data_IF_392272437531
#
_entry.id   IF_392272437531
#
_cell.length_a   1.000
_cell.length_b   1.000
_cell.length_c   1.000
_cell.angle_alpha   90.00
_cell.angle_beta   90.00
_cell.angle_gamma   90.00
#
_symmetry.space_group_name_H-M   'P 1'
#
loop_
_entity.id
_entity.type
_entity.pdbx_description
1 polymer ?
#
# COMPACT_ATOMS: atom_id res chain seq x y z
N UNK A 1 4.18 24.02 57.22
CA UNK A 1 4.12 24.56 56.57
C UNK A 1 4.46 23.49 55.36
N UNK A 2 5.14 22.80 54.67
CA UNK A 2 5.34 21.75 53.96
C UNK A 2 4.15 20.97 53.27
N UNK A 3 2.75 20.99 53.62
CA UNK A 3 1.83 20.26 53.03
C UNK A 3 1.33 20.70 51.85
N UNK A 4 0.98 22.55 51.75
CA UNK A 4 0.96 23.29 50.71
C UNK A 4 1.71 23.11 49.52
N UNK A 5 2.52 23.07 49.23
CA UNK A 5 3.26 22.62 48.53
C UNK A 5 3.15 21.44 47.56
N UNK A 6 3.37 20.72 48.32
CA UNK A 6 3.14 19.21 47.92
C UNK A 6 2.07 18.97 47.43
N UNK A 7 0.82 19.65 48.21
CA UNK A 7 -0.67 19.74 47.40
C UNK A 7 -0.88 20.42 46.01
N UNK A 8 0.19 21.31 45.94
CA UNK A 8 -0.24 22.18 44.61
C UNK A 8 0.36 21.36 43.79
N UNK A 9 1.82 20.63 44.07
CA UNK A 9 2.44 19.56 43.34
C UNK A 9 1.79 18.46 42.41
N UNK A 10 0.72 17.78 43.54
CA UNK A 10 -0.18 16.81 43.07
C UNK A 10 -1.05 17.28 42.39
N UNK A 11 -1.93 18.76 42.34
CA UNK A 11 -2.63 19.11 41.55
C UNK A 11 -2.24 19.52 40.31
N UNK A 12 -0.95 20.08 40.51
CA UNK A 12 -0.40 20.27 38.67
C UNK A 12 -0.34 19.27 38.07
N UNK A 13 0.58 18.28 38.56
CA UNK A 13 0.64 16.57 37.66
C UNK A 13 -0.68 16.06 37.62
N UNK A 14 -1.55 15.86 38.65
CA UNK A 14 -3.13 15.39 37.59
C UNK A 14 -3.49 16.04 36.46
N UNK A 15 -2.93 17.58 36.18
CA UNK A 15 -3.26 17.72 34.88
C UNK A 15 -2.49 17.67 33.95
N UNK A 16 -1.21 18.27 34.40
CA UNK A 16 0.20 17.61 33.00
C UNK A 16 0.36 16.54 32.93
N UNK A 17 -0.04 15.69 33.59
CA UNK A 17 0.30 14.29 32.91
C UNK A 17 -1.06 13.24 31.71
N UNK A 18 -2.09 13.83 32.28
CA UNK A 18 -2.99 13.20 31.09
C UNK A 18 -2.65 14.18 30.18
N UNK A 19 -2.62 15.39 30.05
CA UNK A 19 -2.48 16.28 28.20
C UNK A 19 -1.05 15.79 27.72
N UNK A 20 0.05 15.35 28.98
CA UNK A 20 1.10 14.84 27.91
C UNK A 20 1.10 13.59 26.98
N UNK A 21 0.58 13.12 27.99
CA UNK A 21 0.46 11.61 27.28
C UNK A 21 -0.56 11.76 26.17
N UNK A 22 -1.54 12.47 26.08
CA UNK A 22 -2.52 12.53 24.83
C UNK A 22 -1.77 13.47 23.99
N UNK A 23 -0.81 14.31 24.22
CA UNK A 23 -0.36 14.93 23.16
C UNK A 23 1.23 14.36 22.44
N UNK A 24 1.51 13.25 23.20
CA UNK A 24 2.78 11.77 22.93
C UNK A 24 2.11 10.76 22.19
N UNK A 25 1.00 10.65 22.83
CA UNK A 25 0.11 9.18 21.88
C UNK A 25 -0.53 9.81 20.64
N UNK A 26 -0.86 11.59 20.63
CA UNK A 26 -1.41 11.83 19.10
C UNK A 26 -0.19 11.58 18.15
N UNK A 27 1.04 12.52 18.76
CA UNK A 27 2.02 12.42 17.65
C UNK A 27 2.43 10.80 17.65
N UNK A 28 2.59 10.04 18.17
CA UNK A 28 3.09 8.19 18.02
C UNK A 28 1.96 8.45 16.96
N UNK A 29 0.47 7.69 17.33
CA UNK A 29 0.01 7.23 16.41
C UNK A 29 -0.05 7.99 15.20
N UNK A 30 0.12 9.12 14.88
CA UNK A 30 0.21 9.77 13.80
C UNK A 30 1.40 8.88 12.73
N UNK A 31 2.84 8.55 13.20
CA UNK A 31 3.76 7.78 13.04
C UNK A 31 3.37 6.58 12.44
N UNK A 32 2.46 5.60 13.83
CA UNK A 32 1.79 4.33 13.78
C UNK A 32 1.05 4.37 12.35
N UNK A 33 0.35 5.02 12.30
CA UNK A 33 -0.86 5.34 11.05
C UNK A 33 0.01 5.20 9.96
N UNK A 34 0.88 6.41 9.76
CA UNK A 34 1.98 6.54 8.55
C UNK A 34 2.24 4.86 7.91
N UNK A 35 3.20 4.34 8.89
CA UNK A 35 3.61 2.96 8.88
C UNK A 35 2.33 2.05 8.35
N UNK A 36 1.23 1.45 8.88
CA UNK A 36 -0.12 1.19 8.73
C UNK A 36 -0.23 1.19 7.01
N UNK A 37 -0.26 2.53 6.98
CA UNK A 37 -0.99 2.75 5.34
C UNK A 37 0.51 2.21 3.99
N UNK A 38 1.65 2.45 4.49
CA UNK A 38 3.05 1.70 3.83
C UNK A 38 2.76 0.07 3.52
N UNK A 39 2.13 -0.14 5.17
CA UNK A 39 2.16 -1.68 5.26
C UNK A 39 0.91 -2.11 4.42
N UNK A 40 0.04 -1.15 4.45
CA UNK A 40 -1.58 -1.88 3.56
C UNK A 40 -0.94 -1.90 1.94
N UNK A 41 -0.17 -0.60 1.84
CA UNK A 41 0.10 -0.74 -0.04
C UNK A 41 1.17 -1.55 -0.18
N UNK A 42 1.84 -2.53 0.78
CA UNK A 42 2.61 -2.83 0.20
C UNK A 42 1.86 -4.50 0.05
N UNK A 43 0.81 -4.69 0.75
CA UNK A 43 0.10 -6.42 1.10
C UNK A 43 -0.71 -5.85 -0.16
N UNK A 44 -1.64 -5.05 -0.28
CA UNK A 44 -2.43 -4.26 -1.68
C UNK A 44 -1.67 -5.08 -2.76
N UNK A 45 -0.18 -4.54 -2.97
CA UNK A 45 0.80 -4.79 -4.07
C UNK A 45 0.89 -6.02 -4.03
N UNK A 46 1.40 -7.06 -3.08
CA UNK A 46 1.37 -8.47 -3.10
C UNK A 46 0.22 -9.69 -3.15
N UNK A 47 -1.34 -8.78 -2.99
CA UNK A 47 -2.16 -9.43 -3.65
C UNK A 47 -2.39 -9.11 -5.34
N UNK A 48 -1.89 -8.24 -5.62
CA UNK A 48 -2.55 -8.08 -7.03
C UNK A 48 -1.27 -8.96 -7.86
N UNK A 49 -0.17 -9.32 -7.25
CA UNK A 49 0.87 -10.17 -8.13
C UNK A 49 0.57 -11.82 -7.85
N UNK A 50 -0.31 -12.05 -6.59
CA UNK A 50 -0.09 -13.22 -6.01
C UNK A 50 -1.31 -13.79 -5.49
N UNK A 51 -2.41 -12.94 -5.63
CA UNK A 51 -3.96 -12.91 -5.41
C UNK A 51 -4.63 -13.10 -3.70
N UNK A 52 -3.54 -13.44 -3.23
CA UNK A 52 -3.58 -13.65 -1.69
C UNK A 52 -2.72 -12.45 -0.82
N UNK A 53 -2.78 -12.55 0.51
CA UNK A 53 -1.92 -11.38 1.24
C UNK A 53 -1.00 -12.19 2.09
N UNK A 54 0.22 -11.81 2.22
CA UNK A 54 1.04 -12.19 3.16
C UNK A 54 0.93 -12.17 4.58
N UNK A 55 0.99 -13.21 5.40
CA UNK A 55 1.10 -13.05 6.69
C UNK A 55 2.68 -12.63 7.37
N UNK A 56 3.53 -12.83 6.64
CA UNK A 56 4.90 -12.83 7.53
C UNK A 56 5.17 -11.94 6.91
N UNK A 57 5.79 -10.71 7.60
CA UNK A 57 6.65 -9.70 7.40
C UNK A 57 7.46 -9.39 6.81
N UNK A 58 8.04 -10.22 7.18
CA UNK A 58 10.03 -10.36 6.56
C UNK A 58 10.35 -10.83 5.34
N UNK A 59 8.52 -11.74 4.37
CA UNK A 59 8.63 -12.35 3.32
C UNK A 59 8.15 -11.47 2.43
N UNK A 60 7.06 -10.56 3.11
CA UNK A 60 6.63 -9.51 2.32
C UNK A 60 7.49 -8.12 1.89
N UNK A 61 8.92 -7.57 2.69
CA UNK A 61 9.78 -7.31 2.53
C UNK A 61 10.54 -7.87 0.94
N UNK A 62 10.76 -9.00 1.05
CA UNK A 62 11.87 -9.83 0.52
C UNK A 62 10.80 -9.45 -1.30
N UNK A 63 9.58 -9.80 -1.08
CA UNK A 63 9.00 -9.52 -2.20
C UNK A 63 9.01 -7.95 -2.49
N UNK A 64 8.96 -6.80 -2.18
CA UNK A 64 9.17 -5.61 -2.45
C UNK A 64 10.86 -5.82 -3.03
N UNK A 65 11.49 -6.03 -2.58
CA UNK A 65 12.99 -6.01 -3.31
C UNK A 65 13.23 -7.01 -4.44
N UNK A 66 12.36 -7.84 -4.60
CA UNK A 66 13.00 -9.12 -5.67
C UNK A 66 12.20 -9.02 -6.88
N UNK A 67 10.66 -8.25 -6.62
CA UNK A 67 9.92 -8.48 -7.76
C UNK A 67 9.92 -7.03 -8.07
N UNK A 68 9.71 -7.17 -9.17
CA UNK A 68 9.54 -5.34 -10.36
C UNK A 68 8.02 -4.94 -10.28
N UNK A 69 7.20 -4.07 -10.15
CA UNK A 69 6.39 -3.61 -10.48
C UNK A 69 6.17 -3.10 -12.00
N UNK A 70 4.96 -4.06 -12.69
CA UNK A 70 4.73 -3.75 -14.11
C UNK A 70 3.68 -2.57 -14.07
N UNK A 71 4.20 -1.61 -15.01
CA UNK A 71 3.35 -0.66 -15.17
C UNK A 71 2.86 -0.60 -17.05
N UNK A 72 2.03 -0.06 -16.98
CA UNK A 72 1.47 -0.04 -18.89
C UNK A 72 1.60 1.87 -18.77
N UNK A 73 2.95 1.51 -19.94
CA UNK A 73 3.05 2.90 -20.26
C UNK A 73 1.94 3.37 -21.36
N UNK A 74 1.34 4.11 -21.25
CA UNK A 74 0.08 4.78 -22.08
C UNK A 74 0.45 6.07 -22.53
N UNK A 75 0.90 6.13 -24.24
CA UNK A 75 1.09 6.92 -24.89
C UNK A 75 -0.16 6.83 -25.63
N UNK A 76 -0.74 7.89 -26.23
CA UNK A 76 -1.87 8.70 -27.21
C UNK A 76 -2.95 7.52 -26.90
N UNK A 77 -4.55 8.60 -27.50
CA UNK A 77 -5.58 8.08 -27.19
C UNK A 77 -6.54 7.53 -28.38
N UNK A 78 -7.48 6.69 -28.56
CA UNK A 78 -8.08 6.74 -29.85
C UNK A 78 -9.22 7.23 -29.83
N UNK A 79 -9.30 8.28 -30.91
CA UNK A 79 -10.24 9.23 -31.11
C UNK A 79 -11.88 8.70 -31.56
N UNK A 80 -12.37 9.08 -31.04
CA UNK A 80 -13.84 8.88 -31.63
C UNK A 80 -14.27 8.34 -32.82
N UNK A 81 -13.98 8.88 -33.70
CA UNK A 81 -14.26 8.40 -35.04
C UNK A 81 -13.55 6.96 -35.55
N UNK A 82 -12.66 6.56 -34.16
CA UNK A 82 -11.41 5.49 -34.31
C UNK A 82 -12.82 4.53 -33.44
N UNK A 83 -13.46 4.76 -32.19
CA UNK A 83 -14.49 4.15 -31.59
C UNK A 83 -15.63 3.96 -32.35
N UNK A 84 -16.25 4.92 -32.85
CA UNK A 84 -17.29 4.39 -33.89
C UNK A 84 -17.26 3.76 -35.40
N UNK A 85 -15.95 3.61 -34.88
CA UNK A 85 -14.88 2.25 -36.63
C UNK A 85 -15.05 1.08 -35.77
N UNK A 86 -15.72 0.89 -34.41
CA UNK A 86 -15.01 -0.04 -33.77
C UNK A 86 -14.12 -0.64 -33.19
N UNK A 87 -13.20 -0.06 -33.36
CA UNK A 87 -11.95 0.13 -32.89
C UNK A 87 -11.74 0.34 -30.79
N UNK A 88 -11.72 -0.78 -30.26
CA UNK A 88 -11.59 -0.38 -28.85
C UNK A 88 -10.34 -0.62 -28.49
N UNK A 89 -9.73 -0.23 -27.34
CA UNK A 89 -8.48 -0.39 -26.89
C UNK A 89 -7.64 -1.97 -27.18
N UNK A 90 -8.36 -2.50 -26.85
CA UNK A 90 -7.81 -4.41 -26.80
C UNK A 90 -7.48 -4.72 -28.22
N UNK A 91 -8.12 -4.18 -29.02
CA UNK A 91 -8.29 -4.44 -30.73
C UNK A 91 -7.14 -3.31 -30.72
N UNK A 92 -6.47 -2.20 -30.87
CA UNK A 92 -5.74 -1.61 -31.55
C UNK A 92 -4.55 -1.76 -30.16
N UNK A 93 -4.39 -2.81 -29.14
CA UNK A 93 -3.01 -3.06 -28.68
C UNK A 93 -3.09 -4.38 -29.02
N UNK A 94 -3.74 -5.17 -29.69
CA UNK A 94 -3.22 -6.75 -30.41
C UNK A 94 -3.22 -6.07 -32.08
N UNK A 95 -3.08 -4.71 -32.22
CA UNK A 95 -2.55 -4.73 -33.51
C UNK A 95 -1.29 -4.22 -33.21
N UNK A 96 -0.82 -3.67 -32.66
CA UNK A 96 0.52 -2.83 -32.16
C UNK A 96 1.31 -4.19 -31.64
N UNK A 97 0.95 -5.31 -30.90
CA UNK A 97 1.60 -6.24 -30.82
C UNK A 97 2.06 -7.04 -31.61
N UNK A 98 1.00 -7.20 -32.76
CA UNK A 98 1.21 -8.10 -33.60
C UNK A 98 2.35 -7.44 -34.82
N UNK A 99 2.37 -5.98 -35.00
CA UNK A 99 2.91 -5.26 -35.51
C UNK A 99 4.78 -5.27 -35.13
N UNK A 100 4.70 -5.12 -33.19
CA UNK A 100 5.90 -5.36 -33.01
C UNK A 100 7.02 -6.54 -32.98
N UNK A 101 5.84 -7.77 -32.98
CA UNK A 101 6.12 -8.82 -33.41
C UNK A 101 7.15 -8.75 -34.69
N UNK A 102 6.67 -8.53 -35.84
CA UNK A 102 7.11 -8.04 -37.24
C UNK A 102 8.15 -7.46 -37.21
N UNK A 103 8.01 -6.12 -36.57
CA UNK A 103 9.35 -5.29 -36.81
C UNK A 103 10.40 -6.15 -35.74
N UNK A 104 10.57 -5.92 -34.37
CA UNK A 104 11.23 -7.33 -34.22
C UNK A 104 11.92 -7.71 -34.86
N UNK A 105 11.85 -9.38 -35.28
CA UNK A 105 12.16 -10.21 -36.17
C UNK A 105 12.62 -9.23 -37.66
N UNK A 106 12.30 -8.27 -38.20
CA UNK A 106 13.01 -7.55 -38.98
C UNK A 106 14.01 -7.00 -38.67
N UNK A 107 13.81 -6.17 -37.56
CA UNK A 107 15.27 -5.12 -37.40
C UNK A 107 16.15 -5.74 -36.21
N UNK A 108 15.97 -6.86 -35.71
CA UNK A 108 16.58 -7.64 -34.91
C UNK A 108 16.96 -6.83 -33.69
N UNK A 109 16.25 -5.67 -33.31
CA UNK A 109 16.40 -5.07 -31.93
C UNK A 109 15.09 -4.88 -31.08
N UNK A 110 15.32 -5.22 -29.74
CA UNK A 110 14.54 -5.03 -28.58
C UNK A 110 14.62 -3.85 -28.23
N UNK A 111 15.03 -2.71 -28.69
CA UNK A 111 14.62 -1.50 -28.69
C UNK A 111 12.90 -0.25 -28.83
N UNK A 112 12.41 -0.56 -27.79
CA UNK A 112 10.77 -0.14 -28.09
C UNK A 112 10.91 0.98 -28.89
N UNK A 113 11.78 2.30 -28.64
CA UNK A 113 11.45 3.42 -29.50
C UNK A 113 11.90 3.35 -30.84
N UNK A 114 12.96 2.53 -31.18
CA UNK A 114 13.27 2.18 -32.85
C UNK A 114 11.69 1.26 -33.43
N UNK A 115 11.41 0.31 -32.69
CA UNK A 115 10.11 -0.49 -33.17
C UNK A 115 9.04 0.25 -33.20
N UNK A 116 8.55 1.45 -32.76
CA UNK A 116 7.58 2.36 -32.85
C UNK A 116 7.56 2.85 -33.75
N UNK A 117 9.08 3.87 -33.72
CA UNK A 117 8.93 4.37 -34.72
C UNK A 117 8.83 4.00 -36.18
N UNK A 118 9.45 2.46 -36.04
CA UNK A 118 9.36 1.69 -37.58
C UNK A 118 7.70 1.11 -37.77
N UNK A 119 6.97 0.97 -37.02
CA UNK A 119 5.94 0.29 -37.33
C UNK A 119 4.82 1.88 -37.41
N UNK A 120 5.11 2.75 -37.08
CA UNK A 120 4.15 3.93 -37.09
C UNK A 120 4.34 4.49 -38.82
N UNK A 121 5.86 4.51 -39.40
CA UNK A 121 5.71 4.62 -40.60
C UNK A 121 5.86 3.85 -42.04
N UNK A 122 5.70 2.42 -41.22
CA UNK A 122 5.95 1.10 -42.28
C UNK A 122 4.94 -0.06 -42.28
N UNK A 123 4.08 0.05 -41.03
CA UNK A 123 2.84 -1.17 -41.17
C UNK A 123 2.00 -0.40 -41.01
N UNK A 124 1.17 -1.21 -42.65
CA UNK A 124 -0.05 -0.68 -43.23
C UNK A 124 -1.17 -1.01 -42.18
N UNK A 125 -1.23 -1.90 -41.51
CA UNK A 125 -2.48 -2.01 -40.68
C UNK A 125 -2.70 -1.03 -39.25
N UNK A 126 -1.24 -0.63 -38.88
CA UNK A 126 -1.12 0.24 -38.35
C UNK A 126 -1.30 1.60 -38.45
N UNK A 127 -0.94 2.14 -39.82
CA UNK A 127 -1.20 3.05 -40.48
C UNK A 127 -2.82 3.11 -41.37
N UNK A 128 -3.47 2.37 -41.53
CA UNK A 128 -4.83 2.10 -41.90
C UNK A 128 -5.77 2.09 -40.48
N UNK A 129 -5.18 2.23 -39.04
CA UNK A 129 -6.08 2.12 -38.19
C UNK A 129 -5.98 3.35 -37.31
N UNK A 130 -4.81 4.33 -37.59
CA UNK A 130 -4.60 5.42 -37.97
C UNK A 130 -4.08 5.65 -36.16
N UNK A 131 -3.40 4.53 -35.96
CA UNK A 131 -2.63 4.34 -34.50
C UNK A 131 -1.20 5.08 -34.28
N UNK A 132 -0.86 5.90 -35.48
CA UNK A 132 0.43 6.47 -35.22
C UNK A 132 0.52 7.56 -33.74
N UNK A 133 1.18 6.79 -32.63
CA UNK A 133 1.72 7.53 -31.30
C UNK A 133 0.76 7.09 -30.74
N UNK A 134 0.32 5.82 -30.77
CA UNK A 134 -0.46 5.29 -29.93
C UNK A 134 0.69 4.03 -29.61
N UNK A 135 0.37 3.98 -28.10
CA UNK A 135 1.67 3.32 -27.82
C UNK A 135 1.37 2.80 -25.87
N UNK A 136 1.08 1.45 -25.56
CA UNK A 136 1.24 0.58 -25.10
C UNK A 136 2.72 -0.50 -24.69
N UNK A 137 3.42 0.04 -23.54
CA UNK A 137 4.39 -0.92 -23.67
C UNK A 137 4.20 -0.93 -21.49
N UNK A 138 4.66 -2.39 -21.44
CA UNK A 138 4.95 -2.54 -20.33
C UNK A 138 6.64 -2.49 -19.70
N UNK A 139 6.21 -1.40 -18.67
CA UNK A 139 7.69 -0.84 -17.87
C UNK A 139 7.86 -1.97 -16.65
N UNK A 140 9.14 -2.19 -16.42
CA UNK A 140 8.93 -2.70 -15.43
C UNK A 140 10.28 -2.10 -14.30
N UNK A 141 9.20 -1.44 -13.06
CA UNK A 141 9.74 -0.33 -12.28
C UNK A 141 10.42 -1.60 -11.17
N UNK A 142 11.19 -0.49 -10.29
CA UNK A 142 11.53 -0.73 -8.99
C UNK A 142 10.34 -0.57 -8.08
N UNK A 143 10.28 -1.77 -7.54
CA UNK A 143 8.64 -1.97 -6.85
C UNK A 143 8.60 -0.70 -5.39
N UNK A 144 9.93 -0.89 -4.99
CA UNK A 144 10.07 0.64 -3.17
C UNK A 144 10.04 1.59 -4.23
N UNK A 145 10.56 2.40 -4.85
CA UNK A 145 10.26 3.26 -5.87
C UNK A 145 9.12 3.69 -6.42
N UNK A 146 8.29 2.76 -6.88
CA UNK A 146 6.98 2.57 -7.41
C UNK A 146 5.73 3.52 -6.63
N UNK A 147 6.42 2.12 -5.48
CA UNK A 147 5.04 2.23 -4.76
C UNK A 147 5.21 3.39 -3.46
N UNK A 148 6.66 4.09 -3.00
CA UNK A 148 6.65 5.09 -1.71
C UNK A 148 7.41 5.85 -2.42
N UNK A 149 7.63 6.34 -3.99
CA UNK A 149 8.43 7.17 -4.77
C UNK A 149 9.56 7.85 -4.46
N UNK A 150 10.33 7.10 -3.34
CA UNK A 150 11.41 7.52 -3.11
C UNK A 150 11.78 7.69 -1.65
N UNK A 151 10.42 7.81 -0.78
CA UNK A 151 10.47 7.56 -0.04
C UNK A 151 11.40 6.87 1.16
N UNK A 152 11.37 5.62 0.73
CA UNK A 152 12.44 4.60 1.42
C UNK A 152 13.28 4.08 -0.09
N UNK A 153 14.19 3.41 0.23
CA UNK A 153 15.63 2.80 -0.17
C UNK A 153 15.15 1.15 0.05
N UNK A 154 16.18 0.22 -0.56
CA UNK A 154 16.10 -0.88 -0.42
C UNK A 154 16.57 -1.42 1.11
N UNK A 155 17.43 -0.25 1.58
CA UNK A 155 17.74 -0.62 3.38
C UNK A 155 16.86 0.18 4.56
N UNK A 156 15.98 1.42 4.10
CA UNK A 156 15.33 1.40 4.84
C UNK A 156 13.47 0.87 4.75
N UNK A 157 13.24 0.11 3.65
CA UNK A 157 11.81 -0.53 3.46
C UNK A 157 11.44 -1.56 4.44
N UNK A 158 13.01 -1.78 5.91
CA UNK A 158 12.58 -2.44 6.26
C UNK A 158 11.25 -1.98 7.63
N UNK A 159 11.56 -0.52 7.63
CA UNK A 159 10.82 0.26 8.60
C UNK A 159 9.81 -0.01 8.35
N UNK A 160 9.12 -0.40 7.63
CA UNK A 160 7.56 -0.25 7.83
C UNK A 160 6.77 -2.06 8.26
N UNK A 161 7.40 -2.71 8.42
CA UNK A 161 7.25 -3.76 9.18
C UNK A 161 7.44 -3.30 10.92
N UNK A 162 8.27 -2.38 11.40
CA UNK A 162 8.44 -2.39 12.42
C UNK A 162 7.27 -1.17 13.00
N UNK A 163 7.30 -1.20 14.50
CA UNK A 163 5.81 -0.77 15.20
C UNK A 163 6.71 0.67 15.62
N UNK A 164 6.48 1.98 15.13
CA UNK A 164 7.49 2.94 15.74
C UNK A 164 7.32 3.11 16.90
N UNK A 165 7.92 3.18 17.88
CA UNK A 165 8.50 3.60 19.18
C UNK A 165 8.46 2.66 20.50
N UNK A 166 7.92 0.90 18.94
CA UNK A 166 8.42 -0.08 20.16
C UNK A 166 10.05 -0.49 20.27
N UNK A 167 10.33 -1.35 20.80
CA UNK A 167 11.66 -2.04 21.20
C UNK A 167 11.80 -2.85 19.44
N UNK A 168 11.84 -2.26 18.56
CA UNK A 168 11.46 -3.43 17.14
C UNK A 168 10.71 -4.21 17.11
N UNK A 169 9.46 -4.11 17.86
CA UNK A 169 8.24 -5.33 17.76
C UNK A 169 8.06 -4.82 16.17
N UNK A 170 8.10 -6.17 15.68
CA UNK A 170 7.03 -5.90 14.66
C UNK A 170 5.25 -5.95 14.40
N UNK A 171 5.05 -5.74 13.04
CA UNK A 171 3.38 -5.46 13.21
C UNK A 171 2.70 -6.98 13.30
N UNK A 172 1.74 -7.32 14.22
CA UNK A 172 1.37 -8.63 13.71
C UNK A 172 0.48 -9.06 12.51
N UNK A 173 0.53 -9.39 11.88
CA UNK A 173 -0.22 -9.50 10.56
C UNK A 173 -1.04 -11.09 10.45
N UNK A 174 -2.63 -11.15 10.49
CA UNK A 174 -3.40 -12.24 10.12
C UNK A 174 -4.21 -12.02 8.94
N UNK A 175 -3.96 -13.03 8.43
CA UNK A 175 -4.62 -13.12 6.97
C UNK A 175 -6.28 -14.31 7.12
N UNK A 176 -6.64 -14.28 5.88
CA UNK A 176 -7.95 -15.09 6.12
C UNK A 176 -8.20 -15.02 4.52
N UNK A 177 -7.73 -16.06 3.90
CA UNK A 177 -7.88 -16.59 2.65
C UNK A 177 -9.34 -17.42 2.07
N UNK A 178 -9.84 -17.77 2.98
CA UNK A 178 -10.95 -18.63 3.04
C UNK A 178 -12.32 -18.13 3.19
N UNK A 179 -12.02 -16.32 3.46
CA UNK A 179 -13.62 -15.85 3.88
C UNK A 179 -14.39 -15.67 2.28
N UNK A 180 -15.46 -16.27 2.96
CA UNK A 180 -16.78 -16.19 1.22
C UNK A 180 -17.30 -15.58 1.98
N UNK A 181 -18.13 -14.17 0.44
CA UNK A 181 -19.49 -13.12 0.32
C UNK A 181 -20.69 -13.78 0.77
N UNK A 182 -21.63 -13.73 0.67
CA UNK A 182 -23.01 -13.90 1.00
C UNK A 182 -23.52 -14.34 -0.96
N UNK A 183 -22.46 -13.80 -1.66
CA UNK A 183 -22.73 -14.70 -3.02
C UNK A 183 -21.63 -15.98 -3.42
N UNK A 184 -21.04 -15.98 -2.28
CA UNK A 184 -19.93 -17.19 -2.74
C UNK A 184 -18.79 -16.96 -3.35
N UNK A 185 -18.12 -15.95 -3.39
CA UNK A 185 -17.13 -15.73 -3.77
C UNK A 185 -16.11 -15.43 -2.80
N UNK A 186 -14.98 -15.99 -2.89
CA UNK A 186 -13.98 -16.14 -2.29
C UNK A 186 -13.15 -15.04 -2.19
N UNK A 187 -13.12 -14.01 -1.02
CA UNK A 187 -11.94 -12.56 -0.94
C UNK A 187 -10.76 -13.10 -0.22
N UNK A 188 -9.51 -12.95 -0.33
CA UNK A 188 -8.62 -12.97 0.74
C UNK A 188 -8.67 -11.62 1.59
N UNK A 189 -8.61 -11.67 2.69
CA UNK A 189 -8.58 -10.88 3.97
C UNK A 189 -7.12 -10.50 4.81
N UNK A 190 -6.74 -9.21 4.98
CA UNK A 190 -5.81 -9.64 6.03
C UNK A 190 -6.03 -8.18 7.24
N UNK A 191 -5.52 -8.71 8.25
CA UNK A 191 -5.49 -7.63 9.19
C UNK A 191 -4.05 -7.48 9.86
N UNK A 192 -3.72 -5.97 10.02
CA UNK A 192 -2.55 -5.26 10.79
C UNK A 192 -2.84 -4.84 12.04
N UNK A 193 -1.88 -4.91 12.94
CA UNK A 193 -2.34 -4.85 14.70
C UNK A 193 -1.03 -3.96 14.85
N UNK A 194 -1.02 -3.09 15.89
CA UNK A 194 -0.41 -2.02 16.22
C UNK A 194 -1.16 -1.83 17.92
N UNK A 195 -0.77 -3.09 18.72
CA UNK A 195 -1.67 -2.46 20.22
C UNK A 195 -1.04 -1.11 21.39
N UNK A 196 -1.75 -0.26 21.87
CA UNK A 196 -1.08 0.48 22.48
C UNK A 196 0.00 0.44 23.60
N UNK A 197 0.19 -0.67 24.12
CA UNK A 197 1.16 -1.50 25.29
C UNK A 197 2.55 -1.10 24.21
N UNK A 198 2.42 -1.38 22.50
CA UNK A 198 3.34 -1.77 22.24
C UNK A 198 4.42 -0.03 21.66
N UNK A 199 3.72 0.53 21.96
CA UNK A 199 4.20 2.07 21.10
C UNK A 199 3.91 3.02 22.14
N UNK A 200 3.30 2.61 23.56
CA UNK A 200 2.64 3.79 24.61
C UNK A 200 3.19 3.41 25.76
N UNK A 201 4.22 2.15 25.71
CA UNK A 201 4.94 1.57 26.78
C UNK A 201 5.92 2.30 27.77
N UNK A 202 5.99 3.42 27.09
CA UNK A 202 7.59 4.26 27.94
C UNK A 202 6.45 5.45 28.37
N UNK A 203 5.25 5.40 28.66
CA UNK A 203 4.57 6.40 28.78
C UNK A 203 3.76 6.11 30.70
N UNK A 204 2.92 7.39 31.14
CA UNK A 204 2.34 7.04 32.28
C UNK A 204 1.16 5.70 31.98
N UNK A 205 1.34 4.74 33.29
CA UNK A 205 0.67 3.32 33.28
C UNK A 205 -0.48 3.25 33.32
N UNK A 206 -0.77 4.45 34.16
CA UNK A 206 -2.26 4.95 34.72
C UNK A 206 -3.17 5.45 33.29
N UNK A 207 -2.78 5.75 32.43
CA UNK A 207 -3.24 6.69 31.50
C UNK A 207 -3.20 6.03 30.25
N UNK A 208 -2.35 5.19 30.37
CA UNK A 208 -2.01 3.85 29.02
C UNK A 208 -3.56 2.88 29.75
N UNK A 209 -3.44 2.19 30.99
CA UNK A 209 -4.96 1.40 31.22
C UNK A 209 -6.23 2.09 30.90
N UNK A 210 -6.27 3.25 31.41
CA UNK A 210 -8.18 4.18 31.66
C UNK A 210 -7.76 4.05 29.54
N UNK A 211 -6.94 3.98 28.83
CA UNK A 211 -6.78 4.23 27.46
C UNK A 211 -7.43 3.12 27.51
N UNK A 212 -6.97 2.08 27.26
CA UNK A 212 -7.31 0.46 26.95
C UNK A 212 -8.50 0.11 27.49
N UNK A 213 -8.76 0.54 28.92
CA UNK A 213 -10.25 -0.09 29.10
C UNK A 213 -11.15 0.48 28.42
N UNK A 214 -11.33 1.92 27.97
CA UNK A 214 -11.96 2.97 27.26
C UNK A 214 -12.30 2.33 26.25
N UNK A 215 -11.01 1.82 25.38
CA UNK A 215 -11.57 0.97 23.64
C UNK A 215 -12.00 -0.48 24.46
N UNK A 216 -11.53 -1.05 25.13
CA UNK A 216 -12.50 -2.03 25.50
C UNK A 216 -13.99 -2.29 25.82
N UNK A 217 -14.26 -0.98 26.75
CA UNK A 217 -15.55 -0.91 27.43
C UNK A 217 -16.86 -0.66 25.78
N UNK A 218 -15.91 0.17 24.79
CA UNK A 218 -16.70 0.40 23.52
C UNK A 218 -16.44 -0.74 22.26
N UNK A 219 -16.05 -2.24 22.97
CA UNK A 219 -16.02 -3.08 22.17
C UNK A 219 -15.05 -2.78 20.69
N UNK A 220 -14.36 -2.06 21.19
CA UNK A 220 -12.76 -1.35 19.88
C UNK A 220 -11.58 -2.31 20.88
N UNK A 221 -10.96 -2.71 19.43
CA UNK A 221 -9.52 -2.83 19.48
C UNK A 221 -8.47 -1.84 19.94
N UNK A 222 -7.68 -2.43 21.57
CA UNK A 222 -7.62 -1.57 22.13
C UNK A 222 -5.44 -1.05 21.35
N UNK A 223 -5.77 -0.35 20.09
CA UNK A 223 -4.84 -0.31 19.28
C UNK A 223 -4.86 0.29 18.09
N UNK A 224 -4.14 0.91 17.39
CA UNK A 224 -4.43 1.10 15.93
C UNK A 224 -4.49 -0.82 14.68
N UNK A 225 -5.13 -0.06 14.18
CA UNK A 225 -5.16 -1.69 12.73
C UNK A 225 -5.87 -1.38 11.93
N UNK A 226 -5.26 -2.00 10.62
CA UNK A 226 -5.66 -1.86 8.98
C UNK A 226 -6.48 -2.98 8.79
N UNK A 227 -6.96 -2.85 7.99
CA UNK A 227 -8.22 -4.30 7.15
C UNK A 227 -8.77 -4.79 8.42
N UNK A 228 -9.25 -6.15 8.23
CA UNK A 228 -10.11 -6.71 9.10
C UNK A 228 -10.05 -8.54 8.54
N UNK A 229 -9.76 -9.48 9.36
CA UNK A 229 -10.19 -10.86 8.65
C UNK A 229 -11.29 -11.39 8.95
N UNK A 230 -12.46 -10.71 9.41
CA UNK A 230 -13.40 -11.26 10.25
C UNK A 230 -14.64 -10.79 8.50
N UNK A 231 -14.76 -9.55 8.24
CA UNK A 231 -15.73 -8.80 6.96
C UNK A 231 -14.55 -8.02 6.23
N UNK A 232 -14.53 -7.86 4.90
CA UNK A 232 -14.29 -6.73 3.96
C UNK A 232 -14.92 -5.78 4.37
N UNK A 233 -13.84 -4.55 4.82
CA UNK A 233 -14.06 -3.84 5.00
C UNK A 233 -12.94 -2.48 4.29
N UNK A 234 -12.52 -2.60 3.05
CA UNK A 234 -11.68 -2.26 1.89
C UNK A 234 -10.47 -1.90 2.48
N UNK A 235 -9.86 -2.83 3.23
CA UNK A 235 -8.67 -2.46 3.82
C UNK A 235 -8.41 -1.25 4.56
N UNK A 236 -9.71 -0.78 5.04
CA UNK A 236 -9.99 0.84 5.63
C UNK A 236 -8.64 0.44 7.12
N UNK A 237 -8.53 1.47 7.99
CA UNK A 237 -8.00 1.38 8.92
C UNK A 237 -8.97 2.03 10.44
N UNK A 238 -8.93 1.70 11.42
CA UNK A 238 -10.03 1.89 13.20
C UNK A 238 -10.03 3.41 13.01
N UNK A 239 -8.63 4.33 12.68
CA UNK A 239 -8.67 5.46 12.62
C UNK A 239 -9.79 6.79 11.05
N UNK A 240 -9.70 5.81 10.10
CA UNK A 240 -10.68 6.39 8.91
C UNK A 240 -12.05 6.52 9.19
#
# INVERSE_FOLDING_TARGET
>A
MIICPFLAYICVDSVVTPIQFEETRAAREQAVVKNLVHLRTAEVEFKNHHGRFMADPDSLILFLRSEPKKEVLKEGSLTDAQLEKGLTENKAVKLIDKAKAKAMSKLKTDDPDVIYAYIWENDKDILDAGLKGFRRDTVELNMIQALYKGEFDEQSIEQIIYIPYSDNLKYEIEVNDNYKTSQGIHVPLFEARAPFETYLADQDKQELVNLQDKEKKLDHYPGLKVGSVDAPNNNAGNWE
#
